data_IF_201116645780
#
_entry.id   IF_201116645780
#
_cell.length_a   1.000
_cell.length_b   1.000
_cell.length_c   1.000
_cell.angle_alpha   90.00
_cell.angle_beta   90.00
_cell.angle_gamma   90.00
#
_symmetry.space_group_name_H-M   'P 1'
#
loop_
_entity.id
_entity.type
_entity.pdbx_description
1 polymer ?
#
# COMPACT_ATOMS: atom_id res chain seq x y z
N UNK A 1 12.52 23.92 8.08
CA UNK A 1 12.53 24.10 6.44
C UNK A 1 12.41 22.72 6.35
N UNK A 2 11.58 21.46 6.36
CA UNK A 2 11.92 20.21 5.85
C UNK A 2 11.43 19.74 4.46
N UNK A 3 11.75 20.61 3.21
CA UNK A 3 11.35 20.67 2.18
C UNK A 3 12.95 19.83 1.26
N UNK A 4 13.28 18.90 1.33
CA UNK A 4 14.19 17.55 1.70
C UNK A 4 13.62 16.99 1.21
N UNK A 5 13.56 16.29 0.34
CA UNK A 5 12.68 15.04 -0.26
C UNK A 5 13.54 14.04 0.21
N UNK A 6 12.69 12.72 1.02
CA UNK A 6 12.87 11.53 1.36
C UNK A 6 13.22 10.80 -0.04
N UNK A 7 14.17 9.86 -0.04
CA UNK A 7 14.78 9.56 -1.19
C UNK A 7 14.69 8.01 -1.21
N UNK A 8 14.79 7.49 0.32
CA UNK A 8 14.66 6.22 0.28
C UNK A 8 13.88 5.40 1.97
N UNK A 9 13.51 4.62 1.83
CA UNK A 9 12.11 4.06 2.48
C UNK A 9 12.44 2.31 2.66
N UNK A 10 12.26 2.02 3.87
CA UNK A 10 12.87 0.87 4.57
C UNK A 10 11.35 -0.39 5.45
N UNK A 11 11.37 -0.99 4.71
CA UNK A 11 10.21 -2.00 5.46
C UNK A 11 10.88 -2.81 5.70
N UNK A 12 10.98 -3.01 7.27
CA UNK A 12 10.96 -4.61 8.26
C UNK A 12 10.03 -5.16 8.58
N UNK A 13 10.63 -6.55 7.61
CA UNK A 13 9.47 -7.59 8.10
C UNK A 13 9.99 -8.36 9.20
N UNK A 14 9.39 -8.43 10.42
CA UNK A 14 10.04 -9.01 12.12
C UNK A 14 9.04 -10.33 12.05
N UNK A 15 9.66 -11.44 12.57
CA UNK A 15 8.70 -12.77 12.25
C UNK A 15 9.10 -13.05 13.77
N UNK A 16 8.67 -13.84 14.65
CA UNK A 16 8.62 -14.47 15.52
C UNK A 16 8.92 -16.04 15.46
N UNK A 17 9.58 -16.95 15.34
CA UNK A 17 9.60 -18.20 15.16
C UNK A 17 10.26 -19.18 16.22
N UNK A 18 9.57 -19.86 17.03
CA UNK A 18 9.75 -20.24 18.46
C UNK A 18 10.93 -18.87 19.38
N UNK A 19 11.90 -19.27 19.47
CA UNK A 19 12.68 -18.25 20.40
C UNK A 19 13.36 -17.28 19.44
N UNK A 20 13.34 -17.54 18.79
CA UNK A 20 14.09 -16.64 17.38
C UNK A 20 13.39 -15.38 16.65
N UNK A 21 13.76 -14.19 16.84
CA UNK A 21 13.44 -13.02 15.79
C UNK A 21 14.26 -12.76 15.14
N UNK A 22 13.43 -13.15 13.75
CA UNK A 22 14.08 -12.64 12.82
C UNK A 22 13.41 -11.46 11.70
N UNK A 23 14.69 -10.72 11.40
CA UNK A 23 14.07 -9.52 10.85
C UNK A 23 14.79 -9.45 9.23
N UNK A 24 13.82 -9.11 7.80
CA UNK A 24 14.30 -8.69 6.87
C UNK A 24 13.69 -7.42 6.46
N UNK A 25 14.94 -6.92 6.03
CA UNK A 25 14.83 -5.25 5.86
C UNK A 25 14.32 -5.26 4.19
N UNK A 26 13.77 -4.51 3.28
CA UNK A 26 13.65 -4.33 1.98
C UNK A 26 13.15 -3.19 1.63
N UNK A 27 14.61 -2.50 1.06
CA UNK A 27 14.85 -1.30 0.89
C UNK A 27 14.23 -0.59 -0.40
N UNK A 28 13.70 0.46 -0.52
CA UNK A 28 12.79 1.38 -1.45
C UNK A 28 13.52 2.25 -1.66
N UNK A 29 14.19 2.54 -2.99
CA UNK A 29 14.46 3.82 -3.59
C UNK A 29 12.80 4.57 -3.98
N UNK A 30 12.90 5.55 -3.47
CA UNK A 30 11.64 6.49 -3.63
C UNK A 30 11.98 8.06 -4.76
N UNK A 31 12.28 7.49 -5.70
CA UNK A 31 12.33 7.84 -7.24
C UNK A 31 11.09 8.66 -7.66
N UNK A 32 11.36 9.73 -8.70
CA UNK A 32 10.03 10.27 -8.98
C UNK A 32 8.70 9.59 -9.53
N UNK A 33 9.25 8.13 -10.53
CA UNK A 33 8.19 7.13 -10.88
C UNK A 33 6.98 6.56 -10.02
N UNK A 34 8.08 6.30 -8.67
CA UNK A 34 7.24 5.54 -7.39
C UNK A 34 6.29 6.84 -6.72
N UNK A 35 6.75 7.92 -7.21
CA UNK A 35 6.04 9.29 -6.35
C UNK A 35 4.74 9.28 -6.95
N UNK A 36 5.27 9.24 -8.48
CA UNK A 36 4.05 9.63 -9.24
C UNK A 36 2.75 8.45 -9.20
N UNK A 37 3.34 7.16 -9.45
CA UNK A 37 2.42 6.01 -9.08
C UNK A 37 1.30 5.96 -7.68
N UNK A 38 1.75 6.45 -6.74
CA UNK A 38 1.55 6.61 -5.55
C UNK A 38 0.33 7.90 -5.34
N UNK A 39 1.26 9.29 -6.12
CA UNK A 39 -0.36 10.43 -6.37
C UNK A 39 -1.43 9.47 -6.94
N UNK A 40 -1.11 9.13 -8.63
CA UNK A 40 -2.24 8.22 -9.19
C UNK A 40 -2.90 7.74 -8.51
N UNK A 41 -2.73 6.80 -7.73
CA UNK A 41 -3.43 5.88 -6.62
C UNK A 41 -4.32 6.45 -5.78
N UNK A 42 -3.64 7.85 -4.99
CA UNK A 42 -4.35 8.12 -3.94
C UNK A 42 -5.30 9.14 -4.74
N UNK A 43 -5.13 9.51 -5.43
CA UNK A 43 -5.87 10.59 -6.36
C UNK A 43 -7.37 9.87 -6.94
N UNK A 44 -6.99 8.90 -7.31
CA UNK A 44 -8.12 7.33 -7.43
C UNK A 44 -9.09 7.19 -6.67
N UNK A 45 -8.91 6.94 -5.66
CA UNK A 45 -9.01 6.49 -4.53
C UNK A 45 -10.22 7.33 -3.58
N UNK A 46 -9.36 8.78 -3.96
CA UNK A 46 -10.16 9.79 -3.74
C UNK A 46 -10.87 10.22 -4.26
N UNK A 47 -10.96 9.88 -5.88
CA UNK A 47 -12.76 10.05 -6.46
C UNK A 47 -13.37 9.16 -6.69
N UNK A 48 -12.93 8.01 -6.31
CA UNK A 48 -13.99 6.99 -5.99
C UNK A 48 -15.00 7.16 -4.49
N UNK A 49 -14.06 7.72 -3.16
CA UNK A 49 -15.03 8.29 -1.98
C UNK A 49 -15.53 9.58 -2.67
N UNK A 50 -15.22 10.74 -3.21
CA UNK A 50 -15.76 11.96 -3.64
C UNK A 50 -16.85 11.78 -4.34
N UNK A 51 -17.14 10.86 -5.50
CA UNK A 51 -18.35 10.56 -6.06
C UNK A 51 -18.95 9.45 -5.89
N UNK A 52 -19.00 8.89 -4.92
CA UNK A 52 -19.93 7.48 -4.32
C UNK A 52 -19.70 6.54 -4.98
N UNK A 53 -18.57 6.24 -5.79
CA UNK A 53 -18.60 5.10 -7.25
C UNK A 53 -17.67 4.13 -6.40
N UNK A 54 -18.58 2.76 -6.28
CA UNK A 54 -18.15 1.31 -6.14
C UNK A 54 -16.91 1.34 -6.99
N UNK A 55 -15.85 1.11 -6.62
CA UNK A 55 -13.99 0.61 -7.35
C UNK A 55 -14.41 -0.30 -8.25
N UNK A 56 -15.66 -1.58 -7.52
CA UNK A 56 -15.50 -2.48 -8.60
C UNK A 56 -15.21 -3.92 -7.76
N UNK A 57 -14.65 -5.39 -8.46
CA UNK A 57 -14.28 -5.98 -8.09
C UNK A 57 -12.46 -5.97 -8.27
N UNK A 58 -11.66 -6.50 -7.12
CA UNK A 58 -9.97 -6.21 -7.64
C UNK A 58 -10.47 -7.97 -8.62
N UNK A 59 -8.63 -8.18 -9.14
CA UNK A 59 -8.36 -9.43 -10.06
C UNK A 59 -8.48 -10.33 -9.38
N UNK A 60 -7.27 -10.22 -7.73
CA UNK A 60 -7.71 -11.63 -6.79
C UNK A 60 -7.86 -10.89 -5.47
N UNK A 61 -9.40 -11.42 -5.43
CA UNK A 61 -10.08 -11.02 -3.85
C UNK A 61 -9.77 -11.56 -2.86
N UNK A 62 -8.64 -10.94 -1.79
CA UNK A 62 -8.51 -11.62 -0.53
C UNK A 62 -9.53 -12.59 0.33
N UNK A 63 -8.82 -13.48 0.42
CA UNK A 63 -10.13 -14.31 1.40
C UNK A 63 -10.38 -13.84 2.52
N UNK A 64 -9.39 -13.12 3.27
CA UNK A 64 -9.63 -12.04 4.49
C UNK A 64 -10.59 -10.62 3.97
N UNK A 65 -11.02 -10.34 2.67
CA UNK A 65 -11.59 -9.35 2.41
C UNK A 65 -13.24 -9.31 3.40
N UNK A 66 -13.41 -8.27 3.71
CA UNK A 66 -14.36 -7.90 5.03
C UNK A 66 -15.52 -7.67 4.20
N UNK A 67 -15.90 -7.49 2.49
CA UNK A 67 -17.27 -7.44 1.76
C UNK A 67 -16.86 -8.61 0.60
N UNK A 68 -16.31 -9.80 1.08
CA UNK A 68 -16.25 -11.23 0.23
C UNK A 68 -17.44 -11.61 -0.03
N UNK A 69 -18.32 -11.65 0.76
CA UNK A 69 -19.95 -12.07 1.00
C UNK A 69 -20.96 -10.90 0.18
N UNK A 70 -20.69 -9.75 -0.36
CA UNK A 70 -21.60 -8.58 -0.73
C UNK A 70 -20.88 -8.08 -1.46
N UNK A 71 -20.03 -8.36 -1.53
CA UNK A 71 -19.73 -7.20 -3.23
C UNK A 71 -19.98 -8.44 -4.52
N UNK A 72 -20.45 -7.44 -5.27
CA UNK A 72 -21.04 -8.43 -6.60
C UNK A 72 -19.97 -8.00 -8.05
#
# INVERSE_FOLDING_TARGET
>A
DLDIPIDYGIVSYISLKEENVKIRNKIYFIGDELRREFLEIRDEAFNVIRRGIDPGKPPECPEYCVYYGVCI
#
